data_IF_573729837350
#
_entry.id   IF_573729837350
#
_cell.length_a   1.000
_cell.length_b   1.000
_cell.length_c   1.000
_cell.angle_alpha   90.00
_cell.angle_beta   90.00
_cell.angle_gamma   90.00
#
_symmetry.space_group_name_H-M   'P 1'
#
loop_
_entity.id
_entity.type
_entity.pdbx_description
1 polymer ?
#
# COMPACT_ATOMS: atom_id res chain seq x y z
N UNK A 1 -36.09 -8.75 50.56
CA UNK A 1 -35.72 -9.33 49.43
C UNK A 1 -36.49 -9.32 47.94
N UNK A 2 -38.19 -8.97 48.13
CA UNK A 2 -38.78 -8.87 46.63
C UNK A 2 -38.45 -7.23 45.81
N UNK A 3 -37.68 -6.28 46.59
CA UNK A 3 -36.83 -5.11 45.79
C UNK A 3 -36.58 -5.36 44.89
N UNK A 4 -35.14 -6.04 45.32
CA UNK A 4 -34.10 -6.29 44.23
C UNK A 4 -34.16 -7.27 42.82
N UNK A 5 -35.38 -8.57 43.15
CA UNK A 5 -35.70 -9.41 42.13
C UNK A 5 -36.33 -8.07 40.89
N UNK A 6 -37.29 -7.11 41.13
CA UNK A 6 -37.63 -6.34 40.31
C UNK A 6 -37.03 -5.45 39.41
N UNK A 7 -35.63 -4.40 39.92
CA UNK A 7 -35.11 -4.30 39.28
C UNK A 7 -33.72 -4.92 38.37
N UNK A 8 -33.57 -5.92 38.25
CA UNK A 8 -33.01 -7.26 37.88
C UNK A 8 -33.35 -7.42 36.34
N UNK A 9 -35.06 -7.48 36.46
CA UNK A 9 -35.71 -8.15 34.70
C UNK A 9 -35.37 -7.08 33.59
N UNK A 10 -35.37 -5.70 34.09
CA UNK A 10 -35.06 -4.77 33.24
C UNK A 10 -33.83 -4.38 32.84
N UNK A 11 -32.82 -4.89 33.38
CA UNK A 11 -31.81 -5.11 33.25
C UNK A 11 -31.43 -6.08 32.55
N UNK A 12 -32.21 -7.56 32.78
CA UNK A 12 -31.87 -8.45 31.68
C UNK A 12 -32.29 -8.55 30.80
N UNK A 13 -33.39 -8.15 30.23
CA UNK A 13 -34.31 -7.72 29.84
C UNK A 13 -33.02 -6.77 28.64
N UNK A 14 -32.47 -5.45 28.90
CA UNK A 14 -31.86 -5.17 28.44
C UNK A 14 -30.25 -5.59 27.89
N UNK A 15 -29.77 -6.07 28.88
CA UNK A 15 -28.78 -7.24 27.93
C UNK A 15 -29.05 -7.85 26.82
N UNK A 16 -30.23 -8.90 27.35
CA UNK A 16 -30.90 -9.95 25.79
C UNK A 16 -30.83 -9.19 24.60
N UNK A 17 -31.41 -7.54 24.92
CA UNK A 17 -31.81 -6.71 23.73
C UNK A 17 -30.39 -6.67 23.08
N UNK A 18 -29.29 -6.36 23.76
CA UNK A 18 -27.89 -5.93 23.37
C UNK A 18 -27.15 -7.14 22.43
N UNK A 19 -27.51 -8.13 23.05
CA UNK A 19 -27.25 -9.16 22.25
C UNK A 19 -27.74 -9.79 20.93
N UNK A 20 -28.87 -9.16 20.51
CA UNK A 20 -29.79 -9.74 19.49
C UNK A 20 -28.82 -8.73 18.37
N UNK A 21 -28.31 -7.37 19.00
CA UNK A 21 -27.82 -6.36 18.24
C UNK A 21 -26.13 -6.72 17.58
N UNK A 22 -25.65 -7.35 18.55
CA UNK A 22 -23.99 -8.01 17.94
C UNK A 22 -24.67 -8.63 16.61
N UNK A 23 -24.96 -8.30 15.14
CA UNK A 23 -25.23 -8.93 13.86
C UNK A 23 -23.75 -9.39 13.61
N UNK A 24 -23.67 -10.69 12.75
CA UNK A 24 -22.48 -11.63 12.89
C UNK A 24 -21.67 -11.31 11.51
N UNK A 25 -20.84 -10.37 12.08
CA UNK A 25 -19.89 -9.94 10.66
C UNK A 25 -19.71 -10.77 9.70
N UNK A 26 -20.41 -11.20 8.61
CA UNK A 26 -20.23 -11.83 7.64
C UNK A 26 -19.37 -11.37 6.89
N UNK A 27 -17.92 -11.80 6.37
CA UNK A 27 -17.24 -11.06 5.72
C UNK A 27 -18.17 -11.65 4.04
N UNK A 28 -18.27 -9.82 3.71
CA UNK A 28 -18.77 -10.24 2.18
C UNK A 28 -17.42 -9.88 1.59
N UNK A 29 -17.84 -10.53 0.38
CA UNK A 29 -16.85 -10.49 -0.91
C UNK A 29 -16.98 -9.15 -1.62
N UNK A 30 -15.56 -8.47 -1.40
CA UNK A 30 -15.54 -7.33 -1.76
C UNK A 30 -15.44 -6.91 -3.67
N UNK A 31 -14.72 -8.10 -3.96
CA UNK A 31 -14.63 -7.77 -5.21
C UNK A 31 -12.74 -7.20 -5.27
N UNK A 32 -12.57 -7.02 -4.35
CA UNK A 32 -10.91 -6.11 -4.25
C UNK A 32 -9.61 -7.49 -4.86
N UNK A 33 -9.32 -7.12 -6.04
CA UNK A 33 -8.45 -7.81 -6.33
C UNK A 33 -6.72 -6.95 -6.00
N UNK A 34 -5.93 -7.69 -5.12
CA UNK A 34 -4.49 -6.61 -5.42
C UNK A 34 -3.61 -7.90 -6.11
N UNK A 35 -2.94 -6.96 -6.74
CA UNK A 35 -1.53 -8.17 -7.27
C UNK A 35 -0.04 -7.13 -7.21
N UNK A 36 0.93 -7.87 -7.09
CA UNK A 36 2.06 -7.03 -7.26
C UNK A 36 2.85 -7.41 -8.85
N UNK A 37 3.12 -6.37 -9.35
CA UNK A 37 4.11 -6.53 -10.35
C UNK A 37 5.25 -5.63 -10.39
N UNK A 38 6.37 -6.23 -11.51
CA UNK A 38 7.85 -5.66 -11.56
C UNK A 38 8.96 -7.07 -11.35
N UNK A 39 8.16 -8.00 -10.90
CA UNK A 39 9.26 -8.86 -10.04
C UNK A 39 9.60 -9.95 -11.21
N UNK A 40 9.80 -9.78 -12.58
CA UNK A 40 10.24 -10.50 -13.92
C UNK A 40 9.85 -9.47 -15.03
N UNK A 41 10.87 -9.23 -15.82
CA UNK A 41 10.53 -8.58 -16.77
C UNK A 41 9.87 -9.29 -18.14
N UNK A 42 10.00 -10.55 -17.91
CA UNK A 42 8.69 -11.66 -18.70
C UNK A 42 7.23 -11.44 -18.33
N UNK A 43 6.90 -11.16 -17.19
CA UNK A 43 5.41 -10.64 -17.05
C UNK A 43 4.76 -9.84 -17.72
N UNK A 44 4.85 -9.28 -18.68
CA UNK A 44 4.15 -8.49 -18.90
C UNK A 44 4.54 -6.80 -18.65
N UNK A 45 3.94 -5.78 -19.56
CA UNK A 45 3.92 -4.38 -19.30
C UNK A 45 2.56 -3.99 -18.34
N UNK A 46 3.21 -2.99 -17.12
CA UNK A 46 1.99 -2.35 -16.45
C UNK A 46 0.48 -2.40 -16.99
N UNK A 47 0.51 -1.62 -18.26
CA UNK A 47 -0.53 -1.54 -18.86
C UNK A 47 -1.26 -3.26 -19.56
N UNK A 48 -0.46 -4.17 -20.08
CA UNK A 48 -1.56 -4.86 -19.87
C UNK A 48 -1.68 -5.91 -18.98
N UNK A 49 -1.20 -5.71 -17.41
CA UNK A 49 -1.58 -6.45 -15.86
C UNK A 49 -3.01 -4.97 -15.95
N UNK A 50 -3.11 -3.70 -16.14
CA UNK A 50 -4.51 -2.90 -16.21
C UNK A 50 -5.50 -3.74 -17.40
N UNK A 51 -5.17 -3.69 -18.33
CA UNK A 51 -5.67 -4.20 -19.18
C UNK A 51 -6.55 -5.69 -19.41
N UNK A 52 -6.22 -6.55 -18.28
CA UNK A 52 -7.20 -8.09 -18.31
C UNK A 52 -8.31 -7.50 -17.58
N UNK A 53 -8.34 -6.48 -16.35
CA UNK A 53 -10.03 -6.10 -15.85
C UNK A 53 -9.95 -7.04 -14.85
N UNK A 54 -8.65 -8.03 -14.19
CA UNK A 54 -9.02 -8.41 -12.90
C UNK A 54 -8.38 -8.11 -11.98
N UNK A 55 -8.24 -6.92 -11.72
CA UNK A 55 -7.37 -6.01 -10.65
C UNK A 55 -7.71 -4.72 -9.95
N UNK A 56 -8.44 -4.78 -8.86
CA UNK A 56 -8.30 -3.15 -8.17
C UNK A 56 -7.43 -2.57 -8.07
N UNK A 57 -6.17 -3.21 -8.07
CA UNK A 57 -5.14 -2.36 -6.83
C UNK A 57 -3.72 -3.15 -7.97
N UNK A 58 -2.83 -2.53 -7.95
CA UNK A 58 -1.90 -2.90 -8.78
C UNK A 58 -0.22 -2.29 -7.74
N UNK A 59 0.18 -2.99 -7.34
CA UNK A 59 1.43 -2.69 -6.62
C UNK A 59 2.87 -3.08 -7.16
N UNK A 60 3.36 -1.99 -7.42
CA UNK A 60 4.93 -1.79 -8.24
C UNK A 60 5.80 -2.64 -7.08
N UNK A 61 6.51 -2.88 -7.47
CA UNK A 61 7.73 -3.70 -6.56
C UNK A 61 9.26 -3.77 -6.96
N UNK A 62 9.90 -3.21 -6.68
CA UNK A 62 10.38 -2.31 -5.49
C UNK A 62 11.20 -1.44 -5.50
N UNK A 63 10.57 -0.83 -4.41
CA UNK A 63 11.63 0.95 -3.94
C UNK A 63 12.67 -0.08 -2.83
N UNK A 64 14.04 -0.58 -3.30
CA UNK A 64 14.55 -1.37 -2.94
C UNK A 64 15.71 -0.50 -2.06
N UNK A 65 16.10 0.62 -2.52
CA UNK A 65 17.07 1.40 -1.96
C UNK A 65 17.01 2.84 -0.83
N UNK A 66 17.23 2.46 0.39
CA UNK A 66 16.45 3.62 1.29
C UNK A 66 17.04 3.82 2.74
N UNK A 67 17.38 5.54 3.33
CA UNK A 67 17.46 5.21 4.39
C UNK A 67 18.74 5.50 4.36
N UNK A 68 19.81 5.17 3.49
CA UNK A 68 21.24 5.88 3.51
C UNK A 68 21.78 6.75 2.63
N UNK A 69 20.65 7.98 2.26
CA UNK A 69 21.20 8.98 1.00
C UNK A 69 21.45 8.20 0.02
N UNK A 70 20.89 6.83 0.20
CA UNK A 70 20.15 6.51 -1.65
C UNK A 70 18.91 6.07 -1.80
N UNK A 71 18.63 6.21 -2.81
CA UNK A 71 16.97 6.17 -3.11
C UNK A 71 17.13 5.17 -4.57
N UNK A 72 16.46 4.27 -4.90
CA UNK A 72 15.97 3.39 -6.02
C UNK A 72 15.15 2.25 -6.17
N UNK A 73 14.56 1.76 -6.99
CA UNK A 73 14.06 0.97 -7.27
C UNK A 73 14.38 -0.40 -8.20
N UNK A 74 13.82 -1.35 -7.94
CA UNK A 74 14.28 -2.50 -8.79
C UNK A 74 13.31 -2.92 -9.28
N UNK A 75 13.14 -2.86 -10.62
CA UNK A 75 12.03 -3.54 -11.33
C UNK A 75 12.36 -4.69 -12.08
N UNK A 76 13.30 -5.58 -11.62
CA UNK A 76 13.41 -6.43 -12.40
C UNK A 76 14.05 -6.72 -13.89
N UNK A 77 14.54 -5.62 -14.21
CA UNK A 77 14.98 -5.33 -15.69
C UNK A 77 14.12 -4.81 -16.41
N UNK A 78 12.76 -3.94 -15.85
CA UNK A 78 11.84 -3.41 -16.85
C UNK A 78 12.09 -2.08 -17.17
N UNK A 79 12.04 -1.98 -18.74
CA UNK A 79 12.36 -0.53 -18.81
C UNK A 79 11.48 0.71 -18.04
N UNK A 80 11.95 1.23 -17.43
CA UNK A 80 11.01 2.62 -16.88
C UNK A 80 10.42 3.63 -17.40
N UNK A 81 10.93 3.98 -18.77
CA UNK A 81 10.08 5.01 -19.53
C UNK A 81 8.74 4.50 -19.79
N UNK A 82 8.08 3.90 -20.42
CA UNK A 82 7.02 3.78 -20.03
C UNK A 82 5.79 3.31 -18.68
N UNK A 83 6.31 3.52 -17.72
CA UNK A 83 5.73 3.16 -16.73
C UNK A 83 4.94 4.04 -16.12
N UNK A 84 5.32 5.32 -15.65
CA UNK A 84 4.58 6.43 -15.89
C UNK A 84 3.68 6.87 -16.92
N UNK A 85 3.40 6.56 -18.21
CA UNK A 85 2.28 6.83 -18.87
C UNK A 85 1.20 5.24 -18.53
N UNK A 86 1.79 4.27 -18.34
CA UNK A 86 0.65 2.94 -18.29
C UNK A 86 0.42 3.33 -16.82
N UNK A 87 0.85 3.77 -15.59
CA UNK A 87 0.42 4.04 -14.18
C UNK A 87 -0.85 5.18 -14.93
N UNK A 88 -1.02 5.82 -15.37
CA UNK A 88 -1.68 7.18 -15.70
C UNK A 88 -2.88 6.28 -16.54
N UNK A 89 -2.73 5.14 -17.20
CA UNK A 89 -3.48 4.11 -17.58
C UNK A 89 -4.52 3.60 -17.19
N UNK A 90 -3.77 2.94 -16.04
CA UNK A 90 -4.41 2.23 -15.04
C UNK A 90 -5.30 2.72 -14.07
N UNK A 91 -4.79 4.25 -13.79
CA UNK A 91 -5.45 5.22 -13.33
C UNK A 91 -6.89 5.56 -13.88
N UNK A 92 -6.67 5.81 -14.84
CA UNK A 92 -7.93 6.25 -15.62
C UNK A 92 -8.73 4.97 -16.03
N UNK A 93 -8.80 3.77 -16.01
CA UNK A 93 -9.64 2.39 -15.66
C UNK A 93 -10.05 2.33 -14.36
N UNK A 94 -9.53 3.19 -13.19
CA UNK A 94 -9.98 3.02 -11.72
C UNK A 94 -9.40 2.13 -11.20
N UNK A 95 -8.47 1.59 -11.58
CA UNK A 95 -7.31 0.83 -10.64
C UNK A 95 -6.36 1.91 -10.23
N UNK A 96 -6.01 1.48 -9.10
CA UNK A 96 -5.07 2.10 -8.48
C UNK A 96 -3.59 1.21 -7.94
N UNK A 97 -2.79 2.30 -8.21
CA UNK A 97 -1.44 2.10 -8.47
C UNK A 97 -0.63 2.12 -7.72
N UNK A 98 -0.16 1.17 -6.42
CA UNK A 98 0.77 1.29 -5.46
C UNK A 98 2.48 1.23 -5.95
N UNK A 99 3.19 1.70 -4.77
CA UNK A 99 4.49 1.86 -4.31
C UNK A 99 5.06 0.75 -3.70
N UNK A 100 5.71 -0.23 -3.36
CA UNK A 100 5.81 -1.34 -2.67
C UNK A 100 7.81 -0.86 -2.41
N UNK A 101 7.45 -0.51 -1.21
CA UNK A 101 9.05 -0.16 -0.74
C UNK A 101 9.79 -1.62 0.24
N UNK A 102 10.85 -2.24 0.22
CA UNK A 102 11.64 -3.01 0.53
C UNK A 102 11.83 -4.08 -0.02
N UNK A 103 11.03 -5.18 -0.04
CA UNK A 103 11.29 -6.30 -0.87
C UNK A 103 11.97 -6.99 0.27
N UNK A 104 12.49 -8.40 -0.33
CA UNK A 104 13.56 -9.58 -0.09
C UNK A 104 15.32 -9.09 0.25
N UNK A 105 15.46 -7.47 -0.31
CA UNK A 105 17.14 -7.27 -0.21
C UNK A 105 17.45 -6.74 0.73
N UNK A 106 17.98 -6.33 1.42
CA UNK A 106 19.43 -5.42 2.42
C UNK A 106 19.66 -4.13 2.12
N UNK A 107 18.95 -3.33 1.33
CA UNK A 107 19.98 -2.15 0.72
C UNK A 107 18.50 -1.21 1.42
N UNK A 108 18.21 -1.35 2.51
CA UNK A 108 17.18 -0.53 2.81
C UNK A 108 17.29 -0.92 4.66
N UNK A 109 17.18 0.43 5.33
CA UNK A 109 16.53 0.04 6.70
C UNK A 109 16.33 1.85 6.93
N UNK A 110 15.36 2.16 8.27
CA UNK A 110 14.55 3.13 8.55
C UNK A 110 15.37 3.16 10.36
N UNK A 111 16.36 3.72 10.36
CA UNK A 111 17.10 3.78 11.81
C UNK A 111 16.89 4.81 12.58
N UNK A 112 15.94 6.04 11.83
CA UNK A 112 16.06 7.22 13.01
C UNK A 112 14.28 7.60 12.17
N UNK A 113 13.88 8.52 13.47
CA UNK A 113 13.27 9.49 12.57
C UNK A 113 13.11 10.00 12.05
N UNK A 114 14.48 11.08 11.83
CA UNK A 114 15.02 11.59 10.92
C UNK A 114 15.22 10.17 9.67
N UNK A 115 15.72 9.80 9.25
CA UNK A 115 15.86 8.83 8.18
C UNK A 115 14.71 8.58 7.87
N UNK A 116 13.63 8.10 8.36
CA UNK A 116 11.86 8.09 7.75
C UNK A 116 11.13 9.25 7.41
N UNK A 117 11.72 10.40 7.90
CA UNK A 117 11.42 12.10 7.32
C UNK A 117 11.78 12.23 5.87
N UNK A 118 13.68 11.29 5.76
CA UNK A 118 14.06 11.83 4.83
C UNK A 118 13.66 10.75 3.13
N UNK A 119 13.24 9.62 3.67
CA UNK A 119 12.49 8.68 2.73
C UNK A 119 11.48 9.12 2.35
N UNK A 120 10.46 9.35 3.06
CA UNK A 120 9.19 9.68 2.95
C UNK A 120 8.90 11.26 2.35
N UNK A 121 10.29 12.04 2.67
CA UNK A 121 10.41 13.53 1.33
C UNK A 121 10.80 12.87 0.54
N UNK A 122 12.07 11.74 -0.23
CA UNK A 122 12.19 11.46 -1.35
C UNK A 122 11.01 10.71 -2.33
N UNK A 123 10.20 9.97 -1.34
CA UNK A 123 9.21 9.14 -2.18
C UNK A 123 7.75 10.12 -2.39
N UNK A 124 7.72 11.27 -1.64
CA UNK A 124 6.78 12.26 -2.17
C UNK A 124 7.33 12.77 -3.56
N UNK A 125 8.50 13.29 -3.46
CA UNK A 125 9.29 14.10 -4.14
C UNK A 125 9.49 13.50 -5.57
N UNK A 126 9.51 12.27 -5.89
CA UNK A 126 10.09 11.28 -6.56
C UNK A 126 8.79 10.04 -7.74
N UNK A 127 8.15 9.81 -6.69
CA UNK A 127 6.66 8.72 -6.86
C UNK A 127 5.34 9.47 -6.70
N UNK A 128 5.36 10.54 -6.04
CA UNK A 128 4.37 11.02 -5.33
C UNK A 128 3.78 12.53 -6.23
N UNK A 129 2.47 13.45 -5.76
CA UNK A 129 2.42 14.60 -6.15
C UNK A 129 4.01 15.70 -6.15
N UNK A 130 4.80 15.44 -4.62
CA UNK A 130 5.55 16.26 -4.11
C UNK A 130 6.69 16.73 -5.86
N UNK A 131 7.03 17.58 -5.87
CA UNK A 131 7.48 18.11 -6.93
C UNK A 131 8.72 19.31 -6.38
N UNK A 132 10.02 18.65 -6.37
CA UNK A 132 11.62 19.35 -6.10
C UNK A 132 12.63 19.40 -6.92
N UNK A 133 12.78 20.56 -7.25
CA UNK A 133 14.36 20.36 -8.29
C UNK A 133 15.22 19.24 -7.44
N UNK A 134 15.82 19.07 -8.58
CA UNK A 134 17.24 17.57 -8.13
C UNK A 134 16.70 16.32 -7.56
N UNK A 135 15.53 16.34 -7.36
CA UNK A 135 14.86 14.66 -7.43
C UNK A 135 14.07 14.24 -8.79
N UNK A 136 15.00 13.08 -8.70
CA UNK A 136 14.89 12.09 -10.08
C UNK A 136 13.61 11.90 -9.82
N UNK A 137 12.87 11.45 -10.80
CA UNK A 137 11.24 11.21 -11.18
C UNK A 137 11.28 10.05 -12.32
N UNK A 138 11.54 8.16 -12.04
CA UNK A 138 11.89 7.79 -12.55
C UNK A 138 10.29 7.30 -13.42
N UNK A 139 9.49 7.49 -12.92
CA UNK A 139 8.20 7.43 -13.86
C UNK A 139 7.88 8.37 -14.50
N UNK A 140 8.96 9.87 -14.39
CA UNK A 140 8.40 11.18 -15.27
C UNK A 140 6.90 11.83 -14.10
N UNK A 141 6.26 12.61 -15.13
CA UNK A 141 5.15 13.46 -14.12
C UNK A 141 3.68 12.10 -13.25
N UNK A 142 4.13 11.26 -13.88
CA UNK A 142 2.98 10.06 -12.97
C UNK A 142 3.17 10.17 -11.30
N UNK A 143 1.68 10.10 -10.84
CA UNK A 143 2.01 9.80 -9.78
C UNK A 143 1.14 8.62 -9.17
N UNK A 144 1.82 7.72 -8.28
CA UNK A 144 1.16 6.36 -7.32
C UNK A 144 -0.04 7.11 -6.96
N UNK A 145 -0.84 5.99 -6.36
CA UNK A 145 -2.59 6.40 -5.63
C UNK A 145 -1.81 6.07 -4.34
N UNK A 146 -0.87 5.37 -3.41
CA UNK A 146 -0.78 5.11 -2.23
C UNK A 146 0.94 3.97 -2.31
N UNK A 147 1.56 4.34 -0.96
CA UNK A 147 2.74 3.05 -0.61
C UNK A 147 2.49 2.14 -0.04
N UNK A 148 2.87 0.80 -0.53
CA UNK A 148 2.83 -0.41 0.35
C UNK A 148 4.10 -0.44 1.16
N UNK A 149 4.29 -1.22 2.20
CA UNK A 149 5.19 -1.29 3.25
C UNK A 149 5.77 -2.95 3.13
N UNK A 150 6.59 -3.07 2.40
CA UNK A 150 6.98 -4.47 2.31
C UNK A 150 8.07 -4.37 2.58
N UNK A 151 8.06 -4.88 4.28
CA UNK A 151 9.45 -4.89 5.46
C UNK A 151 9.81 -5.93 5.99
N UNK A 152 10.28 -6.74 4.58
CA UNK A 152 11.15 -8.20 5.43
C UNK A 152 12.38 -7.91 6.00
N UNK A 153 12.77 -6.69 6.04
CA UNK A 153 14.05 -6.76 7.11
C UNK A 153 14.07 -5.46 7.57
N UNK A 154 14.42 -5.31 9.11
CA UNK A 154 14.35 -4.03 9.91
C UNK A 154 15.25 -4.67 10.88
N UNK A 155 15.92 -3.74 11.76
CA UNK A 155 16.42 -3.41 13.24
C UNK A 155 14.93 -3.76 14.20
N UNK A 156 15.09 -4.75 14.99
CA UNK A 156 14.29 -4.68 16.38
C UNK A 156 14.00 -3.32 16.86
N UNK A 157 15.15 -2.43 16.75
CA UNK A 157 14.95 -1.54 17.18
C UNK A 157 15.11 -0.39 16.77
N UNK A 158 13.77 0.76 16.92
CA UNK A 158 13.81 1.72 17.09
C UNK A 158 13.88 2.66 18.00
#
# INVERSE_FOLDING_TARGET
MALIRRRLLPILSLLLAVTFLAGVATAKKTGQLTVFWGRNKNEGTLRETCDTGLYNIVIISFYSVFGHGRYWGDLSGHDLRPIGADNKHCQSKHISVFLSIGGAGNDYSLPSSQSAADVADNIWNAHMDGRRPGVFRPFGDAAVDGIDFFIDNGSPDH
#
